data_IF_269746532973
#
_entry.id   IF_269746532973
#
_cell.length_a   1.000
_cell.length_b   1.000
_cell.length_c   1.000
_cell.angle_alpha   90.00
_cell.angle_beta   90.00
_cell.angle_gamma   90.00
#
_symmetry.space_group_name_H-M   'P 1'
#
loop_
_entity.id
_entity.type
_entity.pdbx_description
1 polymer ?
#
# COMPACT_ATOMS: atom_id res chain seq x y z
N UNK A 1 25.91 -9.59 13.79
CA UNK A 1 26.30 -8.22 14.22
C UNK A 1 25.21 -7.39 13.39
N UNK A 2 24.57 -6.70 14.72
CA UNK A 2 23.51 -6.02 13.96
C UNK A 2 24.08 -4.56 13.05
N UNK A 3 23.08 -4.22 11.67
CA UNK A 3 23.67 -3.49 11.04
C UNK A 3 23.30 -1.83 12.22
N UNK A 4 24.86 -0.89 11.86
CA UNK A 4 24.26 0.23 12.89
C UNK A 4 23.42 1.00 11.75
N UNK A 5 22.70 2.01 13.09
CA UNK A 5 21.21 2.48 12.22
C UNK A 5 21.57 3.45 11.19
N UNK A 6 20.65 3.61 10.28
CA UNK A 6 20.54 4.62 9.48
C UNK A 6 20.75 6.03 9.87
N UNK A 7 20.97 7.05 9.24
CA UNK A 7 20.10 8.46 9.74
C UNK A 7 18.71 8.69 9.85
N UNK A 8 18.39 7.98 8.50
CA UNK A 8 16.98 8.04 8.33
C UNK A 8 16.63 6.35 7.36
N UNK A 9 15.72 6.22 7.47
CA UNK A 9 14.71 5.91 6.19
C UNK A 9 13.27 5.86 5.91
N UNK A 10 12.99 6.14 4.54
CA UNK A 10 11.92 6.83 4.46
C UNK A 10 11.07 5.30 3.68
N UNK A 11 9.67 5.03 4.31
CA UNK A 11 8.87 4.09 4.24
C UNK A 11 7.17 4.75 3.24
N UNK A 12 7.64 4.03 2.14
CA UNK A 12 5.94 4.10 1.78
C UNK A 12 5.33 2.69 1.87
N UNK A 13 3.79 3.60 1.62
CA UNK A 13 2.47 2.79 1.34
C UNK A 13 2.79 2.43 -0.44
N UNK A 14 1.90 1.13 -0.35
CA UNK A 14 1.75 1.42 -2.29
C UNK A 14 0.55 1.73 -2.80
N UNK A 15 -0.60 0.92 -2.02
CA UNK A 15 -2.23 1.31 -2.24
C UNK A 15 -2.78 2.72 -2.22
N UNK A 16 -2.94 3.39 -2.91
CA UNK A 16 -3.45 4.59 -3.47
C UNK A 16 -2.03 5.89 -2.51
N UNK A 17 -1.10 5.56 -2.51
CA UNK A 17 -0.38 6.45 -2.35
C UNK A 17 0.98 5.98 -3.17
N UNK A 18 1.14 5.30 -3.41
CA UNK A 18 2.52 5.33 -5.06
C UNK A 18 1.40 4.76 -6.25
N UNK A 19 0.47 3.56 -6.15
CA UNK A 19 -0.43 3.62 -7.02
C UNK A 19 -2.15 3.62 -6.61
N UNK A 20 -2.56 3.52 -7.84
CA UNK A 20 -4.34 4.32 -7.84
C UNK A 20 -4.86 2.48 -7.73
N UNK A 21 -4.91 2.47 -6.15
CA UNK A 21 -5.75 0.91 -6.46
C UNK A 21 -7.15 1.12 -6.03
N UNK A 22 -7.29 1.87 -5.73
CA UNK A 22 -8.88 2.41 -6.63
C UNK A 22 -9.49 2.16 -7.71
N UNK A 23 -8.72 2.58 -8.83
CA UNK A 23 -8.75 2.20 -10.12
C UNK A 23 -8.57 0.57 -10.63
N UNK A 24 -7.10 0.49 -9.74
CA UNK A 24 -7.45 -1.40 -9.87
C UNK A 24 -8.56 -2.01 -9.07
N UNK A 25 -9.50 -1.88 -8.22
CA UNK A 25 -10.74 -2.10 -7.83
C UNK A 25 -11.75 -1.82 -9.10
N UNK A 26 -11.75 -1.10 -9.80
CA UNK A 26 -13.00 -0.90 -10.65
C UNK A 26 -12.46 -1.17 -11.99
N UNK A 27 -11.27 -1.72 -12.09
CA UNK A 27 -10.81 -2.44 -13.30
C UNK A 27 -11.33 -4.02 -12.97
N UNK A 28 -11.02 -4.43 -11.53
CA UNK A 28 -11.57 -5.82 -11.21
C UNK A 28 -12.80 -5.75 -11.70
N UNK A 29 -13.94 -4.92 -11.27
CA UNK A 29 -15.27 -5.18 -11.32
C UNK A 29 -15.75 -4.80 -13.06
N UNK A 30 -14.90 -3.76 -13.67
CA UNK A 30 -15.13 -4.36 -15.39
C UNK A 30 -15.21 -5.31 -15.59
N UNK A 31 -14.06 -5.79 -15.51
CA UNK A 31 -13.44 -6.97 -16.05
C UNK A 31 -15.00 -8.15 -15.59
N UNK A 32 -14.82 -8.56 -14.38
CA UNK A 32 -16.07 -9.18 -14.23
C UNK A 32 -17.42 -9.09 -14.30
N UNK A 33 -17.66 -7.65 -14.68
CA UNK A 33 -18.88 -7.55 -15.31
C UNK A 33 -19.23 -7.92 -16.70
N UNK A 34 -17.87 -7.36 -17.17
CA UNK A 34 -17.84 -7.84 -18.66
C UNK A 34 -17.44 -9.02 -19.23
N UNK A 35 -17.13 -9.97 -18.42
CA UNK A 35 -16.26 -11.56 -19.10
C UNK A 35 -17.03 -12.63 -18.32
N UNK A 36 -17.56 -12.00 -16.95
CA UNK A 36 -18.35 -13.15 -16.41
C UNK A 36 -20.23 -12.83 -15.95
N UNK A 37 -20.16 -12.10 -16.12
CA UNK A 37 -21.61 -11.47 -15.97
C UNK A 37 -22.09 -10.73 -14.81
N UNK A 38 -23.40 -10.00 -14.23
CA UNK A 38 -23.69 -9.01 -13.11
C UNK A 38 -23.73 -10.31 -11.96
N UNK A 39 -24.18 -11.50 -12.13
CA UNK A 39 -24.11 -12.54 -10.87
C UNK A 39 -22.99 -12.67 -10.19
N UNK A 40 -21.98 -13.30 -11.38
CA UNK A 40 -20.92 -13.08 -11.10
C UNK A 40 -20.09 -12.40 -10.06
N UNK A 41 -20.25 -11.07 -10.86
CA UNK A 41 -19.89 -9.69 -9.82
C UNK A 41 -20.49 -9.05 -8.69
N UNK A 42 -21.27 -9.34 -8.73
CA UNK A 42 -22.27 -8.59 -7.49
C UNK A 42 -21.65 -10.55 -6.11
N UNK A 43 -21.49 -11.87 -6.78
CA UNK A 43 -21.04 -12.93 -5.44
C UNK A 43 -19.56 -12.52 -4.75
N UNK A 44 -19.39 -12.38 -6.16
CA UNK A 44 -17.61 -11.69 -5.83
C UNK A 44 -17.13 -10.69 -4.86
N UNK A 45 -17.88 -9.85 -4.83
CA UNK A 45 -17.96 -8.56 -4.87
C UNK A 45 -18.34 -8.60 -2.97
N UNK A 46 -19.30 -9.39 -2.94
CA UNK A 46 -20.31 -9.59 -1.75
C UNK A 46 -19.30 -10.53 -0.62
N UNK A 47 -18.53 -10.97 -1.38
CA UNK A 47 -17.51 -12.23 -0.66
C UNK A 47 -16.47 -11.29 -0.15
N UNK A 48 -15.96 -10.90 -0.94
CA UNK A 48 -14.56 -9.58 -1.08
C UNK A 48 -14.92 -8.91 0.40
N UNK A 49 -16.03 -7.87 0.62
CA UNK A 49 -16.35 -6.92 1.61
C UNK A 49 -16.39 -8.31 2.46
N UNK A 50 -17.05 -9.37 2.97
CA UNK A 50 -16.72 -10.36 4.20
C UNK A 50 -15.87 -10.70 4.05
N UNK A 51 -14.89 -10.62 3.45
CA UNK A 51 -13.29 -11.12 3.60
C UNK A 51 -12.50 -10.19 4.45
N UNK A 52 -13.04 -9.02 4.12
CA UNK A 52 -12.21 -7.61 4.03
C UNK A 52 -12.81 -7.46 5.69
N UNK A 53 -13.59 -7.40 6.36
CA UNK A 53 -14.03 -6.81 7.76
C UNK A 53 -13.66 -8.12 8.46
N UNK A 54 -13.55 -9.56 7.92
CA UNK A 54 -13.16 -10.58 8.61
C UNK A 54 -11.56 -10.57 9.28
N UNK A 55 -11.02 -10.09 7.97
CA UNK A 55 -9.45 -10.39 7.80
C UNK A 55 -8.90 -8.87 8.41
N UNK A 56 -9.42 -7.84 7.90
CA UNK A 56 -9.03 -5.95 8.50
C UNK A 56 -8.16 -5.80 6.80
N UNK A 57 -8.41 -6.69 5.93
CA UNK A 57 -7.61 -6.51 4.71
C UNK A 57 -7.92 -6.39 3.91
N UNK A 58 -7.58 -6.13 2.42
CA UNK A 58 -8.21 -6.93 0.94
C UNK A 58 -7.30 -7.90 0.55
N UNK A 59 -8.22 -8.82 0.51
CA UNK A 59 -7.34 -10.37 0.38
C UNK A 59 -8.40 -10.85 -1.14
N UNK A 60 -8.02 -9.99 -2.33
CA UNK A 60 -8.77 -10.46 -3.58
C UNK A 60 -8.81 -11.88 -4.37
N UNK A 61 -7.55 -12.34 -3.71
CA UNK A 61 -7.69 -13.93 -4.53
C UNK A 61 -8.16 -14.98 -3.25
N UNK A 62 -7.89 -14.39 -2.06
CA UNK A 62 -9.34 -15.36 -1.12
C UNK A 62 -10.54 -15.02 -1.36
N UNK A 63 -11.20 -13.90 -2.06
CA UNK A 63 -12.25 -13.85 -2.73
C UNK A 63 -12.91 -14.23 -3.46
N UNK A 64 -11.75 -14.80 -4.16
CA UNK A 64 -11.98 -15.97 -5.56
C UNK A 64 -11.74 -17.09 -5.25
N UNK A 65 -11.08 -17.58 -4.08
CA UNK A 65 -10.72 -18.46 -3.50
C UNK A 65 -12.59 -19.07 -2.95
N UNK A 66 -12.96 -18.39 -2.10
CA UNK A 66 -14.04 -18.49 -1.08
C UNK A 66 -15.60 -18.41 -2.23
N UNK A 67 -15.05 -17.78 -3.53
CA UNK A 67 -16.37 -17.71 -4.63
C UNK A 67 -16.69 -19.01 -5.13
N UNK A 68 -14.87 -19.98 -5.30
CA UNK A 68 -14.95 -21.28 -6.10
C UNK A 68 -15.50 -22.15 -5.47
N UNK A 69 -16.01 -22.08 -3.97
CA UNK A 69 -16.69 -23.22 -2.95
C UNK A 69 -18.30 -23.13 -3.29
N UNK A 70 -18.34 -22.15 -4.18
CA UNK A 70 -19.86 -22.01 -4.09
C UNK A 70 -19.98 -22.20 -5.59
N UNK A 71 -19.46 -22.26 -6.75
CA UNK A 71 -19.34 -22.44 -8.07
C UNK A 71 -17.94 -23.18 -8.42
N UNK A 72 -18.11 -24.89 -7.96
CA UNK A 72 -16.99 -25.52 -8.10
C UNK A 72 -16.65 -25.83 -9.30
N UNK A 73 -17.83 -25.72 -10.27
CA UNK A 73 -17.64 -26.73 -11.80
C UNK A 73 -17.82 -25.27 -12.58
N UNK A 74 -17.28 -23.58 -12.07
CA UNK A 74 -17.31 -22.73 -12.91
C UNK A 74 -15.47 -22.57 -13.78
N UNK A 75 -15.86 -23.21 -15.23
CA UNK A 75 -13.99 -23.31 -15.61
C UNK A 75 -13.58 -21.90 -16.03
N UNK A 76 -14.32 -20.90 -15.65
CA UNK A 76 -13.82 -19.44 -15.98
C UNK A 76 -13.14 -18.90 -14.77
N UNK A 77 -12.53 -19.51 -13.62
CA UNK A 77 -11.71 -19.39 -12.32
C UNK A 77 -10.13 -19.05 -13.29
N UNK A 78 -10.04 -20.60 -14.17
CA UNK A 78 -8.17 -20.23 -14.11
C UNK A 78 -8.10 -18.39 -15.12
N UNK A 79 -9.53 -18.14 -15.66
CA UNK A 79 -9.44 -16.36 -16.12
C UNK A 79 -9.71 -15.48 -15.12
N UNK A 80 -10.19 -15.53 -14.54
CA UNK A 80 -9.87 -14.42 -13.47
C UNK A 80 -9.02 -14.47 -12.71
N UNK A 81 -8.10 -15.87 -12.14
CA UNK A 81 -7.21 -16.12 -11.38
C UNK A 81 -5.94 -15.38 -12.12
N UNK A 82 -5.54 -15.88 -13.35
CA UNK A 82 -4.60 -15.49 -14.26
C UNK A 82 -4.82 -13.91 -14.39
N UNK A 83 -5.79 -13.30 -14.86
CA UNK A 83 -5.76 -11.83 -14.73
C UNK A 83 -5.68 -11.14 -13.68
N UNK A 84 -6.28 -11.38 -12.40
CA UNK A 84 -6.14 -10.56 -11.11
C UNK A 84 -4.12 -10.43 -11.10
N UNK A 85 -3.84 -11.61 -11.46
CA UNK A 85 -1.97 -12.12 -10.79
C UNK A 85 -1.12 -11.09 -12.07
N UNK A 86 -1.80 -11.14 -13.23
CA UNK A 86 -1.16 -10.50 -14.07
C UNK A 86 -1.84 -9.62 -14.65
N UNK A 87 -2.46 -8.48 -13.69
CA UNK A 87 -3.04 -7.00 -14.07
C UNK A 87 -1.66 -6.68 -14.32
N UNK A 88 -1.41 -5.24 -14.82
CA UNK A 88 -0.66 -4.56 -15.59
C UNK A 88 -0.44 -3.40 -14.58
N UNK A 89 0.00 -3.97 -13.51
CA UNK A 89 0.20 -2.81 -12.68
C UNK A 89 0.77 -1.50 -12.28
N UNK A 90 1.93 -1.33 -13.22
CA UNK A 90 2.73 -0.16 -13.38
C UNK A 90 1.69 0.71 -13.86
N UNK A 91 0.90 0.47 -15.25
CA UNK A 91 -0.14 1.29 -15.53
C UNK A 91 -1.04 2.35 -14.31
N UNK A 92 -0.88 2.11 -13.46
CA UNK A 92 -1.53 2.25 -12.06
C UNK A 92 -1.00 2.91 -11.36
N UNK A 93 0.20 3.12 -11.21
CA UNK A 93 1.29 4.35 -10.65
C UNK A 93 0.79 5.28 -10.68
N UNK A 94 0.71 6.16 -9.73
CA UNK A 94 0.59 7.54 -9.72
C UNK A 94 1.62 8.51 -10.31
N UNK A 95 1.07 9.14 -11.28
CA UNK A 95 2.57 10.39 -11.75
C UNK A 95 3.26 10.40 -10.73
N UNK A 96 4.63 10.50 -11.05
CA UNK A 96 5.90 10.28 -10.39
C UNK A 96 5.89 9.92 -9.13
N UNK A 97 5.54 8.88 -8.92
CA UNK A 97 6.02 7.79 -7.77
C UNK A 97 7.07 7.63 -7.66
N UNK A 98 7.67 6.85 -8.64
CA UNK A 98 9.17 6.61 -9.11
C UNK A 98 10.19 7.53 -8.75
N UNK A 99 10.28 8.61 -9.08
CA UNK A 99 10.93 10.04 -8.78
C UNK A 99 11.02 10.47 -7.57
N UNK A 100 9.72 10.59 -6.63
CA UNK A 100 9.62 10.88 -5.42
C UNK A 100 10.13 9.47 -4.55
N UNK A 101 10.23 8.32 -5.21
CA UNK A 101 11.40 7.24 -4.10
C UNK A 101 12.73 7.43 -4.67
N UNK A 102 13.33 7.82 -5.86
CA UNK A 102 14.00 8.22 -6.07
C UNK A 102 15.03 9.72 -5.43
N UNK A 103 14.41 10.51 -5.33
CA UNK A 103 14.67 12.10 -4.72
C UNK A 103 14.62 11.96 -2.93
N UNK A 104 14.33 10.77 -2.47
CA UNK A 104 14.08 10.57 -1.42
C UNK A 104 14.77 9.60 -0.52
N UNK A 105 15.83 8.99 -1.82
CA UNK A 105 16.84 8.43 -1.29
C UNK A 105 18.32 9.09 -1.41
N UNK A 106 18.10 10.51 -1.74
CA UNK A 106 18.84 11.09 -1.59
C UNK A 106 19.57 11.01 -0.19
N UNK A 107 18.77 11.50 0.89
CA UNK A 107 19.20 11.56 1.69
C UNK A 107 19.13 9.84 2.97
N UNK A 108 18.54 8.65 2.53
CA UNK A 108 18.46 7.54 3.68
C UNK A 108 18.09 6.32 2.29
N UNK A 109 17.52 4.88 3.17
CA UNK A 109 17.55 4.43 2.67
C UNK A 109 15.98 4.35 2.35
N UNK A 110 15.36 3.76 1.06
CA UNK A 110 13.51 3.90 0.67
C UNK A 110 13.18 2.23 0.94
N UNK A 111 12.12 1.87 1.44
CA UNK A 111 11.35 0.74 1.37
C UNK A 111 10.01 0.96 1.46
N UNK A 112 9.47 -0.43 0.98
CA UNK A 112 7.97 -0.48 1.15
C UNK A 112 7.90 -0.88 2.05
N UNK A 113 6.33 -0.01 3.02
CA UNK A 113 5.84 -1.13 4.20
C UNK A 113 4.51 -0.64 4.14
N UNK A 114 3.69 -2.37 3.30
CA UNK A 114 2.39 -2.48 3.01
C UNK A 114 1.75 -3.24 3.78
N UNK A 115 0.38 -3.37 3.59
CA UNK A 115 -0.62 -4.14 4.39
C UNK A 115 -1.20 -5.05 2.57
N UNK A 116 -1.14 -6.30 2.94
CA UNK A 116 -1.81 -7.21 1.97
C UNK A 116 -1.24 -8.53 2.30
N UNK A 117 -2.20 -9.63 1.34
CA UNK A 117 -2.52 -10.86 1.36
C UNK A 117 -0.64 -11.22 0.75
N UNK A 118 -0.16 -12.68 0.86
CA UNK A 118 1.02 -13.19 0.34
C UNK A 118 1.59 -13.49 -1.03
N UNK A 119 0.15 -12.96 -1.62
CA UNK A 119 0.67 -13.40 -2.91
C UNK A 119 -0.08 -12.24 -3.97
N UNK A 120 -1.11 -11.74 -4.03
CA UNK A 120 -1.27 -10.49 -4.22
C UNK A 120 -0.44 -9.10 -4.84
N UNK A 121 -0.06 -8.72 -3.42
CA UNK A 121 0.29 -7.78 -2.75
C UNK A 121 2.12 -8.30 -3.17
N UNK A 122 2.99 -9.13 -3.14
CA UNK A 122 3.79 -8.78 -3.28
C UNK A 122 3.78 -8.97 -4.90
N UNK A 123 3.16 -9.57 -5.60
CA UNK A 123 2.77 -9.46 -7.10
C UNK A 123 2.35 -7.71 -7.22
N UNK A 124 1.95 -7.43 -6.70
CA UNK A 124 1.78 -5.53 -7.19
C UNK A 124 3.12 -5.15 -6.91
N UNK A 125 3.89 -4.92 -6.27
CA UNK A 125 5.20 -4.47 -6.09
C UNK A 125 6.26 -4.51 -7.29
N UNK A 126 6.37 -5.82 -7.45
CA UNK A 126 7.32 -6.41 -8.68
C UNK A 126 6.54 -5.90 -9.76
N UNK A 127 5.00 -6.23 -10.34
CA UNK A 127 4.71 -5.86 -11.45
C UNK A 127 4.97 -4.30 -11.61
N UNK A 128 4.05 -3.68 -10.51
CA UNK A 128 4.22 -2.21 -10.71
C UNK A 128 5.58 -1.94 -10.94
N UNK A 129 6.67 -2.61 -10.74
CA UNK A 129 7.84 -1.77 -10.90
C UNK A 129 8.44 -1.17 -9.34
N UNK A 130 7.88 -1.21 -8.62
CA UNK A 130 8.07 -0.77 -7.32
C UNK A 130 9.47 -0.95 -6.69
N UNK A 131 8.99 -2.90 -6.82
CA UNK A 131 10.26 -3.66 -5.70
C UNK A 131 11.44 -3.17 -6.27
N UNK A 132 11.79 -3.11 -7.55
CA UNK A 132 12.85 -3.00 -8.11
C UNK A 132 13.58 -1.21 -7.76
N UNK A 133 12.85 -0.43 -7.89
CA UNK A 133 12.85 0.91 -7.23
C UNK A 133 13.14 1.38 -5.94
N UNK A 134 12.90 0.74 -5.15
CA UNK A 134 13.28 0.51 -3.75
C UNK A 134 14.35 -1.04 -3.26
N UNK A 135 15.46 -1.26 -4.39
CA UNK A 135 16.53 -2.02 -4.20
C UNK A 135 15.62 -3.66 -3.88
N UNK A 136 14.70 -3.99 -3.86
CA UNK A 136 14.08 -4.91 -2.99
C UNK A 136 13.55 -5.10 -1.53
N UNK A 137 13.62 -3.52 -1.23
CA UNK A 137 13.31 -2.94 0.55
C UNK A 137 11.63 -3.20 0.66
N UNK A 138 11.35 -4.52 0.29
CA UNK A 138 9.70 -4.56 0.65
C UNK A 138 9.39 -5.36 1.77
N UNK A 139 8.69 -4.59 2.57
CA UNK A 139 7.93 -5.55 3.81
C UNK A 139 6.89 -5.39 3.85
N UNK A 140 5.34 -6.90 3.53
CA UNK A 140 4.41 -6.66 3.84
C UNK A 140 4.44 -7.38 4.48
N UNK A 141 3.22 -6.73 5.45
CA UNK A 141 2.24 -7.66 7.09
C UNK A 141 0.60 -7.47 6.58
N UNK A 142 -0.28 -7.88 7.42
CA UNK A 142 -1.34 -8.18 7.72
C UNK A 142 -1.93 -6.72 8.46
N UNK A 143 -0.69 -6.17 9.37
CA UNK A 143 -1.51 -4.84 10.42
C UNK A 143 0.09 -4.03 10.31
N UNK A 144 0.27 -3.16 9.27
CA UNK A 144 2.07 -2.88 9.33
C UNK A 144 1.79 -2.00 10.76
N UNK A 145 1.14 -1.12 11.17
CA UNK A 145 1.39 -0.42 12.18
C UNK A 145 1.62 -1.45 13.39
N UNK A 146 1.62 -2.57 13.60
CA UNK A 146 2.00 -3.55 14.97
C UNK A 146 3.00 -4.22 14.69
N UNK A 147 3.46 -4.03 13.26
CA UNK A 147 4.77 -4.89 13.48
C UNK A 147 5.81 -3.71 13.19
N UNK A 148 6.17 -2.78 13.59
CA UNK A 148 6.94 -1.75 13.91
C UNK A 148 8.68 -2.11 14.55
N UNK A 149 8.50 -3.22 15.75
CA UNK A 149 9.36 -3.54 16.19
C UNK A 149 10.48 -4.54 14.80
N UNK A 150 9.78 -5.06 14.56
CA UNK A 150 10.25 -6.38 13.04
C UNK A 150 10.94 -4.80 11.94
N UNK A 151 10.20 -3.69 11.54
CA UNK A 151 10.55 -2.88 10.92
C UNK A 151 11.68 -2.21 11.21
N UNK A 152 12.46 -2.08 12.52
CA UNK A 152 13.42 -1.43 13.20
C UNK A 152 14.37 -2.97 13.07
N UNK A 153 14.11 -3.93 13.19
CA UNK A 153 14.86 -5.01 12.84
C UNK A 153 15.40 -5.11 11.69
N UNK A 154 15.04 -5.01 10.25
CA UNK A 154 14.90 -5.03 9.17
C UNK A 154 16.14 -3.60 8.58
N UNK A 155 15.52 -2.54 8.86
CA UNK A 155 15.77 -1.47 8.72
C UNK A 155 15.68 -0.35 9.85
N UNK A 156 16.56 -0.66 11.00
CA UNK A 156 17.38 0.20 11.82
C UNK A 156 17.51 1.41 11.47
N UNK A 157 16.79 2.63 12.30
CA UNK A 157 17.03 4.38 11.84
C UNK A 157 17.06 4.88 13.07
N UNK A 158 17.22 6.31 12.99
CA UNK A 158 17.38 7.01 13.78
C UNK A 158 16.15 7.48 13.80
N UNK A 159 15.64 7.78 12.75
CA UNK A 159 14.27 8.31 12.45
C UNK A 159 14.37 7.60 11.03
N UNK A 160 12.83 7.61 11.79
CA UNK A 160 11.26 6.97 10.02
C UNK A 160 11.11 8.31 9.50
N UNK A 161 10.36 8.52 8.24
CA UNK A 161 9.37 8.72 7.09
C UNK A 161 8.77 8.18 6.96
N UNK A 162 7.41 8.41 7.59
CA UNK A 162 6.41 7.43 6.90
C UNK A 162 5.17 7.99 5.94
N UNK A 163 5.07 7.52 4.17
CA UNK A 163 4.51 8.32 3.40
C UNK A 163 2.86 7.02 3.00
N UNK A 164 1.79 7.83 3.40
CA UNK A 164 0.99 7.38 3.96
C UNK A 164 -0.53 7.96 3.14
N UNK A 165 -1.74 7.13 2.70
CA UNK A 165 -3.12 7.60 2.67
C UNK A 165 -3.91 7.60 3.67
N UNK A 166 -3.90 6.46 4.59
CA UNK A 166 -4.30 6.40 5.55
C UNK A 166 -3.81 7.18 6.37
N UNK A 167 -3.92 8.19 7.42
CA UNK A 167 -4.11 8.93 8.30
C UNK A 167 -4.23 7.95 9.92
N UNK A 168 -5.53 6.80 10.11
CA UNK A 168 -5.05 6.16 10.97
C UNK A 168 -3.78 5.84 11.30
N UNK A 169 -3.21 5.19 9.96
CA UNK A 169 -1.94 4.20 10.33
C UNK A 169 -1.10 5.32 10.70
N UNK A 170 -0.77 6.61 10.26
CA UNK A 170 0.21 6.83 10.86
C UNK A 170 -0.05 7.97 11.83
N UNK A 171 -0.84 8.19 12.27
CA UNK A 171 -1.19 8.25 13.98
C UNK A 171 -0.87 7.06 14.89
N UNK A 172 -1.26 6.13 14.40
CA UNK A 172 -0.96 4.77 15.20
C UNK A 172 0.33 4.73 15.27
N UNK A 173 1.24 4.52 14.18
CA UNK A 173 2.71 4.54 13.76
C UNK A 173 3.31 5.94 14.94
N UNK A 174 2.57 7.15 14.63
CA UNK A 174 3.18 8.18 15.60
C UNK A 174 3.38 7.90 16.62
N UNK A 175 2.55 7.39 17.57
CA UNK A 175 1.90 7.00 18.77
C UNK A 175 3.09 5.71 19.20
N UNK A 176 3.68 5.20 18.64
CA UNK A 176 4.85 4.30 18.70
C UNK A 176 6.04 5.07 18.70
N UNK A 177 6.42 5.56 17.63
CA UNK A 177 7.41 6.10 17.31
C UNK A 177 7.88 7.60 17.80
N UNK A 178 6.71 8.20 18.16
CA UNK A 178 7.41 9.31 18.86
C UNK A 178 8.00 10.61 17.75
N UNK A 179 8.54 11.04 18.21
CA UNK A 179 9.41 12.29 17.48
C UNK A 179 11.05 11.11 16.59
N UNK A 180 10.80 10.08 16.55
CA UNK A 180 11.85 8.93 15.64
C UNK A 180 10.44 9.11 14.61
N UNK A 181 9.51 9.55 14.30
CA UNK A 181 8.64 9.46 12.97
C UNK A 181 8.20 10.84 12.94
N UNK A 182 8.34 11.22 11.40
CA UNK A 182 7.92 12.43 10.33
C UNK A 182 6.92 11.52 9.67
N UNK A 183 5.38 12.18 9.94
CA UNK A 183 4.25 11.44 9.19
C UNK A 183 4.21 12.00 7.32
N UNK A 184 3.90 11.67 6.48
CA UNK A 184 2.99 12.48 5.63
C UNK A 184 2.42 11.86 5.13
N UNK A 185 1.01 12.61 5.27
CA UNK A 185 0.02 12.17 4.52
C UNK A 185 -0.38 12.78 3.38
N UNK A 186 -0.64 11.13 2.38
CA UNK A 186 -0.68 11.63 1.10
C UNK A 186 -2.44 11.47 0.46
N UNK A 187 -3.27 12.90 -0.04
CA UNK A 187 -4.50 13.38 -0.67
C UNK A 187 -5.03 12.39 -1.18
N UNK A 188 -4.31 11.27 -1.87
CA UNK A 188 -4.69 10.08 -2.56
C UNK A 188 -6.04 9.48 -2.50
N UNK A 189 -6.84 8.87 -3.44
CA UNK A 189 -7.60 7.68 -3.00
C UNK A 189 -8.86 7.44 -2.19
N UNK A 190 -9.46 7.00 -1.69
CA UNK A 190 -11.55 7.01 -1.27
C UNK A 190 -10.55 7.65 0.24
N UNK A 191 -9.71 6.69 0.79
CA UNK A 191 -9.63 6.92 2.28
C UNK A 191 -9.30 8.18 2.74
N UNK A 192 -8.36 8.84 2.06
CA UNK A 192 -7.53 10.54 2.23
C UNK A 192 -8.83 11.13 2.13
N UNK A 193 -9.95 10.97 1.84
CA UNK A 193 -11.22 12.02 1.63
C UNK A 193 -12.09 11.92 2.07
N UNK A 194 -12.13 10.88 3.42
CA UNK A 194 -13.58 10.70 4.55
C UNK A 194 -13.45 11.81 4.92
N UNK A 195 -14.68 12.25 5.01
CA UNK A 195 -15.34 13.24 6.16
C UNK A 195 -14.49 13.25 7.72
N UNK A 196 -14.16 14.46 8.15
CA UNK A 196 -13.88 14.42 9.31
C UNK A 196 -12.46 13.62 9.79
N UNK A 197 -11.68 12.62 8.83
CA UNK A 197 -10.57 11.79 8.96
C UNK A 197 -9.57 12.93 9.40
N UNK A 198 -9.08 13.89 9.62
CA UNK A 198 -8.17 15.04 10.22
C UNK A 198 -8.98 15.35 11.98
N UNK A 199 -10.03 15.19 11.84
CA UNK A 199 -10.70 15.49 13.15
C UNK A 199 -10.15 14.10 14.17
N UNK A 200 -10.45 12.79 13.49
CA UNK A 200 -10.41 11.83 14.17
C UNK A 200 -9.17 11.41 14.40
N UNK A 201 -8.42 11.28 13.93
CA UNK A 201 -6.90 11.34 14.19
C UNK A 201 -5.37 12.31 14.32
N UNK A 202 -6.17 13.60 14.18
CA UNK A 202 -4.93 14.64 14.27
C UNK A 202 -4.17 14.79 12.74
N UNK A 203 -3.43 16.03 12.51
CA UNK A 203 -2.63 15.92 11.60
C UNK A 203 -1.41 15.53 11.25
N UNK A 204 -1.26 15.04 9.87
CA UNK A 204 0.49 14.46 9.93
C UNK A 204 0.63 15.69 10.15
N UNK A 205 2.51 15.61 10.00
CA UNK A 205 3.58 15.86 10.30
C UNK A 205 3.81 17.06 8.79
N UNK A 206 3.56 16.39 7.57
CA UNK A 206 3.41 16.82 6.35
C UNK A 206 2.06 16.15 5.39
N UNK A 207 1.49 17.34 4.77
CA UNK A 207 0.09 16.96 4.30
C UNK A 207 0.45 17.29 2.37
N UNK A 208 0.41 16.04 1.61
CA UNK A 208 0.56 16.59 0.61
C UNK A 208 -0.77 16.49 -0.67
N UNK A 209 -1.23 16.68 -1.47
CA UNK A 209 -2.08 16.23 -2.77
C UNK A 209 -2.13 15.21 -3.15
N UNK A 210 -0.76 15.04 -3.67
CA UNK A 210 -0.02 14.34 -4.62
C UNK A 210 1.39 13.39 -4.28
N UNK A 211 1.56 12.54 -4.41
CA UNK A 211 2.99 11.95 -3.99
C UNK A 211 3.71 12.94 -4.62
N UNK A 212 3.89 13.43 -6.11
CA UNK A 212 5.11 14.39 -6.98
C UNK A 212 5.45 15.30 -6.17
N UNK A 213 4.37 15.83 -5.02
CA UNK A 213 4.88 17.25 -4.59
C UNK A 213 5.97 16.86 -3.54
N UNK A 214 6.12 15.67 -3.42
CA UNK A 214 7.54 14.99 -2.29
C UNK A 214 8.97 15.64 -2.97
N UNK A 215 8.79 15.32 -4.24
CA UNK A 215 10.17 16.26 -5.38
C UNK A 215 10.46 17.69 -4.38
N UNK A 216 9.56 18.20 -4.17
CA UNK A 216 9.89 19.92 -3.65
C UNK A 216 10.15 20.05 -1.95
N UNK A 217 10.66 18.54 -1.47
CA UNK A 217 10.59 19.00 0.40
C UNK A 217 12.02 18.61 0.22
N UNK A 218 12.49 19.14 1.42
CA UNK A 218 13.82 19.12 1.86
C UNK A 218 14.14 18.24 3.22
N UNK A 219 14.80 17.14 3.14
CA UNK A 219 14.85 16.66 4.17
C UNK A 219 16.02 16.37 4.82
N UNK A 220 17.36 16.69 4.45
CA UNK A 220 18.59 17.25 4.91
C UNK A 220 18.96 17.20 6.52
N UNK A 221 17.54 18.19 7.10
CA UNK A 221 17.88 18.05 8.15
C UNK A 221 17.67 16.96 9.42
N UNK A 222 17.28 15.52 8.53
CA UNK A 222 17.06 14.23 9.16
C UNK A 222 17.92 13.16 8.65
N UNK A 223 19.17 13.75 7.99
CA UNK A 223 20.10 13.13 7.50
C UNK A 223 21.62 13.86 7.77
N UNK A 224 21.90 14.21 8.71
CA UNK A 224 23.13 15.15 9.36
C UNK A 224 24.44 14.27 9.37
#
# INVERSE_FOLDING_TARGET
MSKPPEPVVFLFDIDNTLLNNDRVTEDIREMLLQHHGPAVCEKYWEIFEQLRTELGYADYLGALQRYRTLAMHDTRLLRISSWLVDYPFANRLFPESLDALEHCRKWGTVAILSDGDAVFQPRKAERSGLFQAVNRNVLIYIHKEEELAHVEQIHPARHYVMVDDKLRILAAMKKIWGDRLTTVFVKQGHYAHEPGIEQKYGAADITIDRIGQLLSHDFSHLAP
#
